data_IF_746321815329
#
_entry.id   IF_746321815329
#
_cell.length_a   1.000
_cell.length_b   1.000
_cell.length_c   1.000
_cell.angle_alpha   90.00
_cell.angle_beta   90.00
_cell.angle_gamma   90.00
#
_symmetry.space_group_name_H-M   'P 1'
#
loop_
_entity.id
_entity.type
_entity.pdbx_description
1 polymer ?
#
# COMPACT_ATOMS: atom_id res chain seq x y z
N UNK A 1 14.11 33.08 38.42
CA UNK A 1 12.80 32.00 39.13
C UNK A 1 12.13 31.55 37.56
N UNK A 2 12.56 30.30 37.77
CA UNK A 2 11.56 29.55 36.32
C UNK A 2 10.13 29.37 36.60
N UNK A 3 9.36 30.39 35.05
CA UNK A 3 7.93 29.57 35.37
C UNK A 3 7.60 28.22 35.09
N UNK A 4 6.75 27.52 35.72
CA UNK A 4 6.01 26.31 35.80
C UNK A 4 5.13 26.71 34.41
N UNK A 5 5.42 26.44 33.34
CA UNK A 5 4.07 26.14 32.22
C UNK A 5 3.69 25.16 31.88
N UNK A 6 2.18 25.24 33.27
CA UNK A 6 1.66 24.18 33.58
C UNK A 6 1.18 24.18 31.35
N UNK A 7 1.42 22.96 30.99
CA UNK A 7 0.65 23.00 29.57
C UNK A 7 -0.04 22.14 29.54
N UNK A 8 -1.82 22.52 29.73
CA UNK A 8 -2.99 21.14 29.88
C UNK A 8 -2.85 20.89 27.96
N UNK A 9 -2.13 19.87 27.77
CA UNK A 9 -2.17 19.19 26.94
C UNK A 9 -3.98 18.70 26.57
N UNK A 10 -4.75 19.13 25.39
CA UNK A 10 -6.40 17.93 25.18
C UNK A 10 -5.95 16.76 25.15
N UNK A 11 -7.33 15.91 25.91
CA UNK A 11 -7.06 14.33 26.38
C UNK A 11 -6.84 13.74 24.34
N UNK A 12 -6.02 13.04 24.27
CA UNK A 12 -5.94 12.33 23.19
C UNK A 12 -7.03 11.65 22.70
N UNK A 13 -7.77 11.89 21.88
CA UNK A 13 -9.34 10.57 21.53
C UNK A 13 -8.65 9.59 20.68
N UNK A 14 -8.21 8.38 21.14
CA UNK A 14 -7.84 7.40 20.44
C UNK A 14 -9.21 7.01 19.21
N UNK A 15 -8.46 7.11 18.39
CA UNK A 15 -9.27 6.26 16.58
C UNK A 15 -8.89 4.66 16.44
N UNK A 16 -10.45 4.51 15.46
CA UNK A 16 -9.87 3.23 14.96
C UNK A 16 -8.97 3.54 13.54
N UNK A 17 -8.27 2.64 13.46
CA UNK A 17 -6.83 2.40 12.21
C UNK A 17 -7.10 1.22 11.80
N UNK A 18 -7.10 1.42 10.42
CA UNK A 18 -7.73 0.23 9.53
C UNK A 18 -7.15 0.26 8.08
N UNK A 19 -6.23 -1.04 8.16
CA UNK A 19 -5.31 -1.45 6.78
C UNK A 19 -5.89 -2.67 6.08
N UNK A 20 -7.06 -2.66 5.02
CA UNK A 20 -7.62 -4.15 4.24
C UNK A 20 -7.18 -3.61 2.71
N UNK A 21 -6.24 -3.98 2.33
CA UNK A 21 -6.07 -4.14 0.71
C UNK A 21 -6.63 -5.35 0.38
N UNK A 22 -7.62 -5.10 -0.75
CA UNK A 22 -8.30 -6.36 -1.52
C UNK A 22 -7.50 -6.88 -2.90
N UNK A 23 -7.23 -8.31 -2.82
CA UNK A 23 -6.48 -8.77 -3.95
C UNK A 23 -7.50 -9.96 -4.68
N UNK A 24 -8.20 -9.46 -5.77
CA UNK A 24 -9.26 -10.54 -6.15
C UNK A 24 -8.39 -11.91 -6.08
N UNK A 25 -9.38 -12.90 -5.88
CA UNK A 25 -8.54 -14.61 -5.61
C UNK A 25 -8.25 -14.70 -4.41
N UNK A 26 -8.13 -13.66 -3.14
CA UNK A 26 -7.31 -14.01 -1.90
C UNK A 26 -8.65 -13.78 -1.36
N UNK A 27 -8.74 -14.24 0.13
CA UNK A 27 -9.18 -13.68 1.03
C UNK A 27 -9.14 -12.08 1.46
N UNK A 28 -9.57 -11.62 1.77
CA UNK A 28 -9.95 -10.55 2.59
C UNK A 28 -9.05 -10.40 3.63
N UNK A 29 -7.69 -9.12 4.06
CA UNK A 29 -7.31 -9.18 5.15
C UNK A 29 -7.11 -8.50 5.73
N UNK A 30 -7.84 -7.79 6.57
CA UNK A 30 -8.02 -6.40 7.30
C UNK A 30 -7.29 -6.45 9.10
N UNK A 31 -6.77 -5.31 8.70
CA UNK A 31 -5.82 -4.98 10.61
C UNK A 31 -6.58 -4.02 10.87
N UNK A 32 -7.15 -4.31 12.18
CA UNK A 32 -7.94 -3.32 12.94
C UNK A 32 -7.50 -2.76 14.64
N UNK A 33 -6.64 -1.26 14.74
CA UNK A 33 -6.14 -1.38 15.73
C UNK A 33 -6.96 0.00 16.18
N UNK A 34 -6.24 0.24 17.91
CA UNK A 34 -6.26 1.74 18.30
C UNK A 34 -5.45 2.66 17.81
N UNK A 35 -5.34 3.82 18.01
CA UNK A 35 -4.53 4.85 17.79
C UNK A 35 -3.49 5.30 19.07
N UNK A 36 -2.79 5.18 18.96
CA UNK A 36 -2.18 5.55 20.17
C UNK A 36 -1.59 7.42 20.64
N UNK A 37 -1.48 7.68 21.43
CA UNK A 37 -0.79 9.13 21.76
C UNK A 37 0.89 9.11 20.73
N UNK A 38 1.02 9.89 20.75
CA UNK A 38 2.50 10.14 20.57
C UNK A 38 3.41 10.08 21.86
N UNK A 39 3.18 10.63 22.81
CA UNK A 39 3.59 10.66 24.18
C UNK A 39 3.34 9.29 24.73
N UNK A 40 2.50 8.31 24.81
CA UNK A 40 2.42 7.42 24.82
C UNK A 40 3.34 6.37 24.99
N UNK A 41 3.62 4.81 25.61
CA UNK A 41 4.19 3.92 25.04
C UNK A 41 3.84 3.53 23.70
N UNK A 42 4.30 2.89 23.01
CA UNK A 42 3.71 2.21 21.38
C UNK A 42 3.26 0.53 22.28
N UNK A 43 2.00 0.84 21.92
CA UNK A 43 1.17 -0.22 22.32
C UNK A 43 0.40 -0.89 21.46
N UNK A 44 0.23 -1.89 20.95
CA UNK A 44 -0.95 -2.17 20.00
C UNK A 44 -1.99 -2.61 20.08
N UNK A 45 -2.69 -1.90 20.48
CA UNK A 45 -4.15 -2.50 21.06
C UNK A 45 -5.03 -2.78 19.77
N UNK A 46 -5.55 -4.15 19.72
CA UNK A 46 -6.46 -4.88 18.83
C UNK A 46 -7.75 -4.70 18.74
N UNK A 47 -8.89 -4.00 18.09
CA UNK A 47 -10.37 -4.12 18.00
C UNK A 47 -10.61 -5.31 18.06
N UNK A 48 -11.24 -6.10 18.74
CA UNK A 48 -11.75 -8.23 18.61
C UNK A 48 -12.76 -7.80 17.84
N UNK A 49 -13.77 -7.58 19.05
CA UNK A 49 -14.92 -7.18 18.77
C UNK A 49 -15.82 -6.87 18.20
N UNK A 50 -15.14 -5.95 16.55
CA UNK A 50 -16.12 -5.14 16.16
C UNK A 50 -16.62 -6.14 14.71
N UNK A 51 -17.88 -5.66 14.44
CA UNK A 51 -19.01 -5.88 13.71
C UNK A 51 -17.62 -5.33 12.14
N UNK A 52 -16.84 -6.34 11.34
CA UNK A 52 -16.34 -5.81 10.14
C UNK A 52 -17.31 -6.27 8.97
N UNK A 53 -17.92 -5.41 7.84
CA UNK A 53 -18.44 -6.15 6.86
C UNK A 53 -17.59 -5.27 5.62
N UNK A 54 -17.64 -6.37 4.62
CA UNK A 54 -17.37 -5.41 3.30
C UNK A 54 -18.25 -6.20 2.58
N UNK A 55 -18.90 -5.23 1.30
CA UNK A 55 -19.81 -5.60 0.26
C UNK A 55 -19.36 -5.16 -0.97
N UNK A 56 -19.77 -6.33 -2.17
CA UNK A 56 -19.56 -5.80 -3.30
C UNK A 56 -20.78 -5.72 -3.73
N UNK A 57 -21.10 -4.33 -4.76
CA UNK A 57 -21.70 -4.19 -5.15
C UNK A 57 -23.20 -4.35 -4.40
N UNK A 58 -23.10 -4.58 -2.77
CA UNK A 58 -24.17 -4.38 -1.82
C UNK A 58 -24.40 -5.54 -1.74
N UNK A 59 -23.51 -6.50 -1.73
CA UNK A 59 -23.91 -8.01 -1.78
C UNK A 59 -22.48 -7.94 -0.37
N UNK A 60 -23.35 -8.04 1.04
CA UNK A 60 -22.12 -8.28 1.81
C UNK A 60 -21.59 -9.55 2.38
N UNK A 61 -20.43 -9.36 3.19
CA UNK A 61 -19.54 -10.38 3.25
C UNK A 61 -18.70 -10.11 4.76
N UNK A 62 -19.14 -10.99 5.70
CA UNK A 62 -18.64 -10.58 7.15
C UNK A 62 -17.29 -10.82 7.18
N UNK A 63 -16.09 -10.45 7.88
CA UNK A 63 -14.61 -10.40 8.24
C UNK A 63 -14.82 -11.06 9.77
N UNK A 64 -14.22 -12.16 10.13
CA UNK A 64 -14.44 -12.60 11.17
C UNK A 64 -13.14 -12.46 11.86
N UNK A 65 -13.08 -12.51 13.20
CA UNK A 65 -11.70 -12.23 13.80
C UNK A 65 -10.77 -13.27 13.68
N UNK A 66 -9.64 -13.30 13.43
CA UNK A 66 -8.22 -14.04 12.97
C UNK A 66 -7.17 -13.57 12.40
N UNK A 67 -6.82 -13.54 14.25
CA UNK A 67 -5.10 -13.13 13.58
C UNK A 67 -4.56 -14.14 12.64
N UNK A 68 -3.34 -13.43 11.95
CA UNK A 68 -2.22 -14.01 11.30
C UNK A 68 -1.41 -12.73 10.25
N UNK A 69 -0.35 -13.78 9.93
CA UNK A 69 0.04 -12.71 9.13
C UNK A 69 0.36 -13.38 7.30
N UNK A 70 0.25 -12.77 6.59
CA UNK A 70 0.57 -12.65 5.12
C UNK A 70 1.88 -13.44 4.82
N UNK A 71 2.34 -14.57 4.48
CA UNK A 71 3.16 -15.21 3.89
C UNK A 71 4.07 -14.51 3.24
N UNK A 72 4.03 -13.57 2.41
CA UNK A 72 4.69 -13.01 1.38
C UNK A 72 5.43 -11.25 1.46
N UNK A 73 4.00 -10.66 2.32
CA UNK A 73 4.24 -9.22 3.15
C UNK A 73 4.83 -9.03 4.42
N UNK A 74 4.63 -10.19 5.23
CA UNK A 74 4.58 -10.20 6.50
C UNK A 74 3.82 -9.22 7.07
N UNK A 75 2.96 -8.53 6.36
CA UNK A 75 1.32 -7.94 7.00
C UNK A 75 1.05 -8.64 8.22
N UNK A 76 0.68 -8.64 9.28
CA UNK A 76 -0.25 -8.72 10.15
C UNK A 76 -1.55 -8.10 10.03
N UNK A 77 -2.66 -9.14 9.77
CA UNK A 77 -4.12 -9.27 9.80
C UNK A 77 -5.05 -9.33 11.25
N UNK A 78 -6.23 -8.80 12.13
CA UNK A 78 -6.71 -8.78 12.90
C UNK A 78 -8.23 -9.95 12.35
N UNK A 79 -8.74 -9.60 11.18
CA UNK A 79 -9.75 -9.91 10.83
C UNK A 79 -9.60 -10.58 9.14
N UNK A 80 -10.25 -11.67 8.74
CA UNK A 80 -10.15 -12.19 7.15
C UNK A 80 -11.55 -12.82 7.11
N UNK A 81 -11.81 -13.20 5.89
CA UNK A 81 -13.41 -13.83 5.15
C UNK A 81 -12.52 -15.20 5.40
N UNK A 82 -13.68 -16.13 5.41
CA UNK A 82 -13.08 -17.32 5.22
C UNK A 82 -12.93 -18.18 3.72
N UNK A 83 -13.91 -17.29 2.86
CA UNK A 83 -13.64 -17.38 1.08
C UNK A 83 -12.97 -16.63 0.75
N UNK A 84 -11.91 -16.55 -0.63
CA UNK A 84 -11.57 -15.50 -1.35
C UNK A 84 -12.79 -15.01 -1.85
N UNK A 85 -12.35 -13.57 -2.01
CA UNK A 85 -13.18 -12.15 -2.64
C UNK A 85 -12.54 -12.35 -4.24
N UNK A 86 -13.99 -13.01 -4.92
CA UNK A 86 -14.33 -12.90 -5.90
C UNK A 86 -14.58 -11.34 -6.51
N UNK A 87 -14.00 -10.98 -7.60
CA UNK A 87 -13.89 -9.35 -7.72
C UNK A 87 -13.25 -9.01 -9.56
N UNK A 88 -14.31 -8.24 -10.41
CA UNK A 88 -13.78 -8.20 -11.66
C UNK A 88 -13.15 -6.49 -11.88
N UNK A 89 -12.44 -6.25 -12.44
CA UNK A 89 -12.19 -4.36 -12.44
C UNK A 89 -13.38 -4.17 -12.96
N UNK A 90 -13.55 -2.89 -12.39
CA UNK A 90 -15.03 -1.84 -12.05
C UNK A 90 -15.99 -2.47 -11.06
N UNK A 91 -15.53 -3.53 -10.48
CA UNK A 91 -16.73 -3.93 -9.07
C UNK A 91 -16.09 -2.93 -7.98
N UNK A 92 -17.16 -2.26 -7.56
CA UNK A 92 -17.06 -1.62 -6.45
C UNK A 92 -17.15 -2.44 -4.92
N UNK A 93 -16.12 -2.15 -4.16
CA UNK A 93 -16.69 -2.14 -2.92
C UNK A 93 -16.65 -1.38 -1.41
N UNK A 94 -17.80 -1.81 -0.55
CA UNK A 94 -17.73 -0.70 0.45
C UNK A 94 -17.03 -1.49 1.57
N UNK A 95 -16.70 -1.02 2.52
CA UNK A 95 -16.34 -1.39 4.21
C UNK A 95 -17.29 -0.55 4.69
N UNK A 96 -17.53 -1.51 5.89
CA UNK A 96 -18.28 -0.86 7.09
C UNK A 96 -17.82 -1.27 8.34
N UNK A 97 -17.50 -0.56 9.72
CA UNK A 97 -16.74 -1.16 10.69
C UNK A 97 -17.76 -0.64 11.69
N UNK A 98 -18.31 -1.14 12.65
CA UNK A 98 -18.50 -1.02 14.21
C UNK A 98 -17.86 -1.56 15.14
N UNK A 99 -17.08 -0.72 15.79
CA UNK A 99 -16.41 -1.46 17.07
C UNK A 99 -17.61 -1.27 18.49
N UNK A 100 -16.74 -1.86 19.97
CA UNK A 100 -17.82 -2.49 20.61
C UNK A 100 -18.02 -1.37 21.37
N UNK A 101 -17.26 -0.17 21.08
CA UNK A 101 -17.55 1.34 21.44
C UNK A 101 -18.79 2.42 20.94
N UNK A 102 -19.11 1.46 19.81
CA UNK A 102 -20.19 2.31 19.10
C UNK A 102 -19.92 3.13 17.87
N UNK A 103 -18.61 3.27 17.87
CA UNK A 103 -17.80 4.06 16.79
C UNK A 103 -17.65 3.86 15.31
N UNK A 104 -18.20 3.86 13.73
CA UNK A 104 -18.38 3.46 12.74
C UNK A 104 -17.07 4.31 11.81
N UNK A 105 -16.74 3.41 11.33
CA UNK A 105 -15.67 3.86 10.17
C UNK A 105 -16.39 3.14 8.81
N UNK A 106 -16.16 3.82 8.13
CA UNK A 106 -16.77 3.36 6.23
C UNK A 106 -15.48 3.82 5.42
N UNK A 107 -15.53 2.58 4.26
CA UNK A 107 -14.13 3.29 2.95
C UNK A 107 -14.84 2.72 2.21
N UNK A 108 -14.86 3.21 0.69
CA UNK A 108 -15.08 3.07 -0.47
C UNK A 108 -13.93 2.82 -1.53
N UNK A 109 -13.91 1.59 -2.36
CA UNK A 109 -12.82 1.05 -3.43
C UNK A 109 -13.40 0.80 -4.91
N UNK A 110 -12.79 1.09 -5.73
CA UNK A 110 -13.14 0.32 -7.35
C UNK A 110 -12.01 -0.03 -7.72
N UNK A 111 -12.21 -1.80 -8.27
CA UNK A 111 -11.30 -2.89 -8.43
C UNK A 111 -10.80 -2.31 -9.78
N UNK A 112 -9.74 -2.17 -9.98
CA UNK A 112 -8.67 -1.49 -10.61
C UNK A 112 -8.25 -2.48 -11.66
N UNK A 113 -8.10 -2.51 -12.84
CA UNK A 113 -7.33 -3.16 -13.72
C UNK A 113 -6.01 -3.18 -13.62
N UNK A 114 -5.06 -4.55 -13.82
CA UNK A 114 -3.57 -4.26 -13.77
C UNK A 114 -2.78 -3.76 -14.81
N UNK A 115 -2.50 -2.76 -15.00
CA UNK A 115 -1.56 -2.37 -15.92
C UNK A 115 -0.37 -3.05 -16.15
N UNK A 116 0.07 -3.60 -17.58
CA UNK A 116 0.97 -4.66 -17.66
C UNK A 116 2.34 -4.08 -18.46
N UNK A 117 3.22 -4.95 -17.89
CA UNK A 117 4.82 -4.76 -18.38
C UNK A 117 4.74 -5.32 -19.31
N UNK A 118 5.20 -5.00 -20.46
CA UNK A 118 5.27 -5.21 -21.73
C UNK A 118 6.49 -5.64 -22.37
N UNK A 119 7.54 -5.43 -21.69
CA UNK A 119 8.86 -5.59 -21.66
C UNK A 119 9.54 -5.02 -20.21
N UNK A 120 10.97 -6.24 -20.17
CA UNK A 120 11.68 -5.82 -18.87
C UNK A 120 13.55 -6.13 -19.80
N UNK A 121 14.48 -5.55 -20.25
CA UNK A 121 15.57 -5.05 -21.01
C UNK A 121 16.67 -4.95 -19.62
N UNK A 122 17.91 -5.36 -20.01
CA UNK A 122 19.19 -5.46 -18.79
C UNK A 122 19.87 -4.94 -20.06
N UNK A 123 20.20 -3.92 -19.92
CA UNK A 123 21.69 -3.34 -20.29
C UNK A 123 22.55 -2.97 -19.64
N UNK A 124 23.69 -3.18 -20.07
CA UNK A 124 25.67 -4.02 -18.97
C UNK A 124 26.23 -2.75 -19.65
N UNK A 125 27.08 -2.27 -18.60
CA UNK A 125 28.08 -1.51 -18.40
C UNK A 125 28.80 -1.86 -18.75
N UNK A 126 30.58 -1.31 -18.80
CA UNK A 126 31.62 -1.54 -19.01
C UNK A 126 32.30 -2.63 -17.81
N UNK A 127 31.77 -2.98 -16.72
CA UNK A 127 31.81 -3.44 -16.02
C UNK A 127 31.16 -4.76 -15.60
N UNK A 128 30.46 -5.20 -16.64
CA UNK A 128 29.44 -5.83 -16.23
C UNK A 128 27.76 -5.80 -15.66
N UNK A 129 27.56 -4.91 -15.39
CA UNK A 129 26.89 -4.52 -14.26
C UNK A 129 25.42 -4.16 -15.15
N UNK A 130 24.56 -4.40 -14.72
CA UNK A 130 22.91 -4.56 -15.66
C UNK A 130 21.96 -2.63 -14.78
N UNK A 131 21.73 -2.26 -15.53
CA UNK A 131 20.47 -1.80 -15.71
C UNK A 131 18.98 -2.32 -15.93
N UNK A 132 18.46 -1.99 -15.13
CA UNK A 132 16.96 -2.67 -15.51
C UNK A 132 16.25 -1.73 -16.46
N UNK A 133 15.29 -1.55 -17.62
CA UNK A 133 14.52 -1.37 -17.82
C UNK A 133 12.92 -1.47 -18.24
N UNK A 134 12.19 -1.27 -17.65
CA UNK A 134 10.63 -1.66 -17.79
C UNK A 134 9.87 -0.85 -18.32
N UNK A 135 8.74 -1.46 -19.76
CA UNK A 135 8.67 -0.45 -20.65
C UNK A 135 6.80 -1.46 -20.23
N UNK A 136 5.87 -0.09 -20.29
CA UNK A 136 4.28 -0.79 -20.35
C UNK A 136 3.87 0.54 -21.03
N UNK A 137 2.86 0.12 -21.59
CA UNK A 137 1.43 1.35 -21.87
C UNK A 137 0.31 1.55 -20.80
N UNK A 138 -0.26 2.17 -20.80
CA UNK A 138 -1.50 2.81 -20.08
C UNK A 138 -2.86 2.88 -21.09
N UNK A 139 -3.71 2.95 -20.64
CA UNK A 139 -5.27 3.92 -20.91
C UNK A 139 -5.08 4.98 -20.95
N UNK A 140 -5.16 5.88 -22.57
CA UNK A 140 -5.06 6.94 -22.15
C UNK A 140 -6.56 7.87 -21.72
N UNK A 141 -7.45 7.39 -21.44
CA UNK A 141 -8.54 7.57 -21.15
C UNK A 141 -8.86 8.10 -19.38
N UNK A 142 -8.15 7.14 -18.63
CA UNK A 142 -7.79 7.11 -17.64
C UNK A 142 -6.77 7.99 -16.66
N UNK A 143 -7.11 8.50 -15.65
CA UNK A 143 -5.88 9.15 -14.69
C UNK A 143 -5.25 8.28 -13.90
N UNK A 144 -4.19 8.03 -14.56
CA UNK A 144 -3.51 6.23 -13.65
C UNK A 144 -1.89 6.84 -12.67
N UNK A 145 -1.93 6.33 -11.71
CA UNK A 145 -0.95 6.19 -10.37
C UNK A 145 -0.46 5.08 -10.40
N UNK A 146 1.00 5.04 -10.47
CA UNK A 146 1.97 4.15 -10.28
C UNK A 146 3.02 3.64 -9.17
N UNK A 147 3.08 3.08 -8.54
CA UNK A 147 4.46 2.56 -7.92
C UNK A 147 4.91 1.63 -8.63
N UNK A 148 6.35 1.66 -8.53
CA UNK A 148 7.30 0.88 -9.72
C UNK A 148 8.58 0.35 -8.57
N UNK A 149 8.58 -1.02 -8.07
CA UNK A 149 9.99 -1.39 -7.77
C UNK A 149 10.52 -2.71 -8.18
N UNK A 150 11.54 -2.65 -7.64
CA UNK A 150 12.37 -3.58 -8.29
C UNK A 150 13.12 -4.78 -6.86
N UNK A 151 12.89 -5.62 -6.33
CA UNK A 151 13.28 -6.64 -5.41
C UNK A 151 14.56 -7.11 -5.84
N UNK A 152 15.63 -7.45 -5.00
CA UNK A 152 16.08 -9.17 -5.01
C UNK A 152 15.81 -9.74 -4.36
N UNK A 153 15.85 -11.08 -4.79
CA UNK A 153 15.33 -12.65 -4.30
C UNK A 153 14.06 -12.51 -4.12
N UNK A 154 13.52 -11.90 -2.99
CA UNK A 154 12.22 -11.57 -2.24
C UNK A 154 11.41 -10.40 -1.80
N UNK A 155 10.26 -10.39 -2.23
CA UNK A 155 9.39 -8.87 -1.53
C UNK A 155 9.94 -8.48 -0.24
N UNK A 156 10.13 -9.67 0.94
CA UNK A 156 10.11 -9.58 2.55
C UNK A 156 10.88 -8.33 2.79
N UNK A 157 12.03 -8.02 1.47
CA UNK A 157 13.07 -6.88 2.02
C UNK A 157 12.85 -5.82 1.37
N UNK A 158 13.73 -4.51 2.42
CA UNK A 158 13.38 -3.61 1.19
C UNK A 158 13.57 -3.56 -0.24
N UNK A 159 12.81 -2.90 -1.49
CA UNK A 159 13.42 -3.01 -2.34
C UNK A 159 15.03 -1.86 -2.76
N UNK A 160 15.21 -1.92 -4.04
CA UNK A 160 16.81 -1.60 -4.61
C UNK A 160 16.15 -0.52 -5.25
N UNK A 161 15.01 -0.30 -5.66
CA UNK A 161 14.31 0.97 -6.36
C UNK A 161 12.41 0.68 -5.88
N UNK A 162 12.24 1.38 -5.57
CA UNK A 162 10.47 2.43 -5.03
C UNK A 162 10.68 3.66 -4.60
N UNK A 163 9.40 3.71 -6.04
CA UNK A 163 9.33 5.43 -6.41
C UNK A 163 7.89 4.88 -7.04
N UNK A 164 7.03 6.23 -6.61
CA UNK A 164 5.72 6.35 -7.52
C UNK A 164 5.85 7.63 -8.38
N UNK A 165 4.39 7.46 -8.81
CA UNK A 165 4.56 8.29 -10.08
C UNK A 165 3.21 8.66 -10.61
N UNK A 166 2.58 10.00 -11.80
CA UNK A 166 1.79 10.14 -12.12
C UNK A 166 1.74 9.66 -13.33
N UNK A 167 0.25 9.35 -14.21
CA UNK A 167 0.75 9.34 -15.76
C UNK A 167 0.58 11.32 -16.21
N UNK A 168 0.61 12.03 -15.75
CA UNK A 168 0.08 13.28 -16.08
C UNK A 168 1.19 13.90 -17.43
N UNK A 169 2.25 13.18 -17.25
CA UNK A 169 3.41 14.02 -18.48
C UNK A 169 3.35 12.70 -19.74
N UNK A 170 2.51 11.38 -19.71
CA UNK A 170 2.69 10.30 -20.27
C UNK A 170 1.30 9.45 -20.32
N UNK A 171 0.48 9.97 -20.52
CA UNK A 171 -0.88 9.51 -20.59
C UNK A 171 -0.95 8.77 -22.02
N UNK A 172 -1.63 7.72 -21.54
CA UNK A 172 -1.67 7.00 -23.23
C UNK A 172 -0.26 7.36 -24.00
N UNK A 173 1.19 7.06 -23.75
CA UNK A 173 2.10 6.69 -24.29
C UNK A 173 2.98 5.99 -23.69
N UNK A 174 3.78 5.46 -24.15
CA UNK A 174 4.62 4.04 -23.24
C UNK A 174 5.39 5.36 -22.55
N UNK A 175 5.63 4.40 -21.26
CA UNK A 175 6.26 4.26 -20.23
C UNK A 175 7.97 3.82 -20.38
N UNK A 176 8.94 4.54 -19.19
CA UNK A 176 9.90 4.02 -19.13
C UNK A 176 10.60 3.76 -18.07
N UNK A 177 10.23 2.98 -17.31
CA UNK A 177 10.94 3.25 -15.46
C UNK A 177 12.35 2.25 -15.75
N UNK A 178 12.88 2.77 -14.82
CA UNK A 178 14.89 2.84 -15.04
C UNK A 178 15.29 2.27 -13.77
N UNK A 179 16.38 1.75 -13.92
CA UNK A 179 17.16 1.67 -12.42
C UNK A 179 18.55 2.37 -13.00
N UNK A 180 19.31 2.40 -11.61
CA UNK A 180 21.05 2.76 -11.82
C UNK A 180 21.25 1.12 -12.34
N UNK A 181 23.02 1.49 -12.87
CA UNK A 181 23.85 0.19 -13.20
C UNK A 181 24.10 -0.69 -11.83
N UNK A 182 22.93 -1.23 -10.97
CA UNK A 182 23.43 -1.98 -9.65
C UNK A 182 23.28 -3.07 -9.72
N UNK A 183 23.17 -4.45 -10.71
CA UNK A 183 22.72 -5.69 -10.82
C UNK A 183 23.64 -6.52 -11.69
N UNK A 184 24.42 -7.75 -10.90
CA UNK A 184 25.04 -8.28 -11.44
C UNK A 184 24.61 -9.55 -12.30
N UNK A 185 25.32 -10.14 -13.20
CA UNK A 185 24.79 -11.36 -14.01
C UNK A 185 24.41 -12.53 -12.84
N UNK A 186 23.52 -12.94 -12.90
CA UNK A 186 22.63 -14.55 -12.07
C UNK A 186 22.28 -13.40 -10.96
N UNK A 187 21.60 -12.33 -10.64
CA UNK A 187 21.04 -11.75 -9.77
C UNK A 187 19.34 -12.14 -10.08
N UNK A 188 18.64 -12.78 -8.85
CA UNK A 188 17.05 -13.02 -9.25
C UNK A 188 16.35 -11.90 -8.73
N UNK A 189 15.73 -10.83 -9.77
CA UNK A 189 14.94 -9.59 -9.61
C UNK A 189 13.33 -9.97 -9.89
N UNK A 190 12.43 -9.30 -8.62
CA UNK A 190 11.12 -9.16 -9.02
C UNK A 190 10.85 -7.62 -9.55
N UNK A 191 10.70 -7.35 -10.52
CA UNK A 191 9.58 -6.10 -11.51
C UNK A 191 8.15 -5.93 -10.92
N UNK A 192 7.98 -5.12 -9.99
CA UNK A 192 6.33 -4.76 -10.11
C UNK A 192 5.93 -3.50 -10.24
N UNK A 193 4.92 -3.42 -11.14
CA UNK A 193 4.20 -2.17 -11.12
C UNK A 193 2.87 -2.58 -10.33
N UNK A 194 2.49 -1.46 -9.48
CA UNK A 194 0.92 -1.48 -9.25
C UNK A 194 0.93 -0.18 -9.85
N UNK A 195 -0.79 -0.07 -9.62
CA UNK A 195 -1.60 0.98 -10.52
C UNK A 195 -2.60 0.94 -9.12
N UNK A 196 -2.24 2.54 -8.90
CA UNK A 196 -3.11 3.00 -8.18
C UNK A 196 -4.38 3.34 -8.41
N UNK A 197 -5.18 4.06 -7.64
CA UNK A 197 -5.85 5.06 -7.71
C UNK A 197 -5.49 6.48 -7.24
N UNK A 198 -5.80 7.80 -7.85
CA UNK A 198 -5.38 9.28 -6.60
C UNK A 198 -5.55 8.77 -5.26
N UNK A 199 -6.43 7.85 -4.83
CA UNK A 199 -6.78 8.52 -3.24
C UNK A 199 -5.80 7.07 -2.91
N UNK A 200 -5.43 6.21 -3.25
CA UNK A 200 -4.53 5.42 -2.66
C UNK A 200 -2.72 5.98 -2.40
N UNK A 201 -2.70 6.18 -3.86
CA UNK A 201 -1.84 7.28 -3.67
C UNK A 201 -1.30 8.32 -3.18
N UNK A 202 -2.61 9.40 -3.20
CA UNK A 202 -2.12 10.01 -2.12
C UNK A 202 -1.84 9.59 -0.49
N UNK A 203 -2.33 7.87 -0.32
CA UNK A 203 -2.55 7.75 1.18
C UNK A 203 -0.76 7.27 0.62
N UNK A 204 -0.44 6.74 0.22
CA UNK A 204 0.70 6.14 0.05
C UNK A 204 2.41 7.25 0.32
N UNK A 205 1.55 8.43 -0.48
CA UNK A 205 2.80 9.74 -0.36
C UNK A 205 2.56 9.75 1.14
N UNK A 206 1.49 10.50 1.39
CA UNK A 206 1.42 10.99 2.72
C UNK A 206 2.08 10.01 4.11
N UNK A 207 2.16 8.68 3.67
CA UNK A 207 2.66 7.75 4.55
C UNK A 207 4.05 7.82 4.60
N UNK A 208 4.80 7.92 3.46
CA UNK A 208 6.01 7.68 3.14
C UNK A 208 6.44 9.50 3.67
N UNK A 209 6.15 10.42 3.58
CA UNK A 209 6.25 11.99 4.24
C UNK A 209 6.25 11.56 5.31
N UNK A 210 5.29 11.29 5.66
CA UNK A 210 5.42 11.25 7.38
C UNK A 210 6.52 10.01 7.97
N UNK A 211 6.49 8.99 7.33
CA UNK A 211 7.98 8.22 7.73
C UNK A 211 9.44 8.91 7.52
N UNK A 212 9.66 9.93 6.57
CA UNK A 212 10.70 10.87 6.49
C UNK A 212 10.86 11.71 7.22
N UNK A 213 9.63 12.67 7.98
CA UNK A 213 9.67 13.49 8.32
C UNK A 213 9.46 13.08 9.99
N UNK A 214 9.43 11.70 10.18
CA UNK A 214 10.00 10.97 11.78
C UNK A 214 11.42 11.55 12.18
N UNK A 215 11.10 11.82 13.01
CA UNK A 215 12.95 12.20 13.46
C UNK A 215 13.43 13.48 13.27
N UNK A 216 12.92 14.26 12.23
CA UNK A 216 13.41 15.35 12.06
C UNK A 216 12.83 16.16 12.27
N UNK A 217 13.84 17.37 13.93
CA UNK A 217 13.42 18.27 14.01
C UNK A 217 13.12 19.17 13.31
N UNK A 218 13.16 19.49 12.00
CA UNK A 218 12.94 20.49 11.05
C UNK A 218 12.02 20.40 10.28
N UNK A 219 11.58 19.14 9.89
CA UNK A 219 10.40 18.62 9.17
C UNK A 219 9.22 19.17 10.23
N UNK A 220 8.45 19.66 8.56
CA UNK A 220 6.57 19.18 9.53
C UNK A 220 6.39 17.97 9.70
N UNK A 221 5.33 17.92 10.35
CA UNK A 221 4.92 16.45 10.48
C UNK A 221 3.90 15.96 9.78
N UNK A 222 4.41 14.95 9.03
CA UNK A 222 3.34 14.68 8.10
C UNK A 222 1.93 13.95 8.56
N UNK A 223 0.60 14.51 7.79
CA UNK A 223 -0.39 13.97 8.08
C UNK A 223 -0.61 12.98 7.03
N UNK A 224 -0.59 11.71 7.78
CA UNK A 224 -1.53 10.60 6.84
C UNK A 224 -2.92 10.85 6.33
N UNK A 225 -2.54 11.20 4.76
CA UNK A 225 -4.35 11.15 4.10
C UNK A 225 -5.03 9.87 4.44
N UNK A 226 -6.28 9.69 4.78
CA UNK A 226 -6.95 8.36 4.75
C UNK A 226 -7.90 8.01 4.12
N UNK A 227 -8.34 6.95 2.91
CA UNK A 227 -9.04 6.40 2.08
C UNK A 227 -10.68 5.83 2.91
N UNK A 228 -10.58 6.31 4.42
CA UNK A 228 -11.37 5.87 5.28
C UNK A 228 -12.52 7.11 5.71
N UNK A 229 -13.61 7.21 6.43
CA UNK A 229 -14.13 8.05 7.21
C UNK A 229 -14.39 7.29 8.19
N UNK A 230 -14.26 8.44 9.67
CA UNK A 230 -14.51 7.86 11.29
C UNK A 230 -13.39 6.91 12.01
N UNK A 231 -12.37 7.21 11.08
CA UNK A 231 -11.15 6.96 11.83
C UNK A 231 -9.99 6.52 11.09
N UNK A 232 -8.95 6.32 10.81
CA UNK A 232 -7.99 6.48 10.42
C UNK A 232 -7.12 5.23 9.44
N UNK A 233 -6.66 5.03 8.55
CA UNK A 233 -6.11 4.47 7.37
C UNK A 233 -6.55 3.96 6.39
N UNK A 234 -6.37 2.60 5.49
CA UNK A 234 -6.47 2.76 3.82
C UNK A 234 -7.96 1.98 3.78
N UNK A 235 -8.87 1.63 2.89
CA UNK A 235 -9.40 0.54 2.60
C UNK A 235 -9.04 0.62 0.41
N UNK A 236 -8.05 -0.04 0.34
CA UNK A 236 -8.14 0.17 -1.19
C UNK A 236 -8.34 -1.62 -1.47
N UNK A 237 -7.69 -1.67 -3.34
CA UNK A 237 -7.28 -2.74 -3.95
C UNK A 237 -5.88 -3.06 -4.29
N UNK A 238 -5.46 -4.26 -4.30
CA UNK A 238 -4.12 -4.07 -5.14
C UNK A 238 -4.16 -4.40 -6.34
N UNK A 239 -3.89 -3.63 -7.42
CA UNK A 239 -3.33 -4.18 -8.98
C UNK A 239 -2.37 -3.97 -9.42
N UNK A 240 -1.48 -5.15 -9.79
CA UNK A 240 -0.28 -5.15 -9.97
C UNK A 240 -0.40 -6.03 -11.13
N UNK A 241 1.11 -6.15 -12.02
CA UNK A 241 1.86 -6.80 -12.69
C UNK A 241 3.17 -7.01 -12.53
N UNK A 242 3.55 -8.30 -12.55
CA UNK A 242 4.89 -8.71 -11.90
C UNK A 242 5.66 -9.44 -12.68
N UNK A 243 6.59 -9.09 -12.85
CA UNK A 243 8.02 -10.55 -13.92
C UNK A 243 9.10 -10.79 -12.54
N UNK A 244 8.88 -11.86 -12.30
CA UNK A 244 10.78 -12.55 -11.82
C UNK A 244 11.54 -13.08 -12.48
N UNK A 245 12.93 -12.41 -12.93
CA UNK A 245 13.22 -12.55 -13.64
C UNK A 245 14.96 -12.90 -13.13
N UNK A 246 15.99 -13.38 -13.90
CA UNK A 246 17.33 -13.54 -14.03
C UNK A 246 18.31 -12.90 -14.87
N UNK A 247 18.93 -11.85 -13.68
CA UNK A 247 19.67 -10.97 -14.92
C UNK A 247 20.89 -12.08 -15.72
N UNK A 248 20.83 -11.86 -17.33
CA UNK A 248 21.95 -12.78 -18.15
C UNK A 248 23.40 -12.39 -17.44
N UNK A 249 23.59 -13.12 -18.35
CA UNK A 249 25.22 -12.83 -18.87
C UNK A 249 25.39 -11.94 -19.80
N UNK A 250 26.34 -10.98 -19.47
CA UNK A 250 26.54 -10.05 -20.98
C UNK A 250 26.83 -10.35 -22.40
N UNK A 251 26.11 -10.68 -23.27
CA UNK A 251 26.60 -11.16 -24.86
C UNK A 251 27.65 -10.35 -25.10
#
# INVERSE_FOLDING_TARGET
>A
MEKDIDINLPTYQSQMVVECYLEPGQPARLSLVESSSYLAKPDLVIIQDAEVIIARNGVPQTLTYGVGMDEVTRKFYTHTTNEAIQANPGDVFTLSITDPKGRKLVGITTILPPVKIDTVEFNFNDKEQALVLTRFKDDSTTEDYYQYSVHRDSLFHKAEIDYTSSDELNNGQPFVFGTGYDFDPGDSLIVTLHHFDKAFFDFHESVEDAKNANGNPFAQPGSVKSTVQGGLGVFTNLAYDRRKLVVPPKK
#
